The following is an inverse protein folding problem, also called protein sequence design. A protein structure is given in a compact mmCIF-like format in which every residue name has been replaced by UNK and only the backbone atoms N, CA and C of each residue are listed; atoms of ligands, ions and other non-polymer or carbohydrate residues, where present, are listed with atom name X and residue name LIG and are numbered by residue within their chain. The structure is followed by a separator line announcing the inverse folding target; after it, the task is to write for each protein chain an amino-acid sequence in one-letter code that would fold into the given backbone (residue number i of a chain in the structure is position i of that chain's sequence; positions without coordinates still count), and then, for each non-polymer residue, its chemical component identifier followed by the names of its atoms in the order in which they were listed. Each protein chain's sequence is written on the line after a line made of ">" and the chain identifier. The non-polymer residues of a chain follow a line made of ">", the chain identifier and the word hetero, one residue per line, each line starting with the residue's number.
data_IF_622959677383
#
_entry.id   IF_622959677383
#
_cell.length_a   1.000
_cell.length_b   1.000
_cell.length_c   1.000
_cell.angle_alpha   90.00
_cell.angle_beta   90.00
_cell.angle_gamma   90.00
#
_symmetry.space_group_name_H-M   'P 1'
#
loop_
_entity.id
_entity.type
_entity.pdbx_description
1 polymer ?
#
# COMPACT_ATOMS: atom_id res chain seq x y z
N UNK A 1 -14.21 -8.89 -14.16
CA UNK A 1 -15.24 -9.72 -14.31
C UNK A 1 -16.27 -8.95 -13.63
N UNK A 2 -17.84 -9.36 -13.86
CA UNK A 2 -18.85 -8.90 -13.41
C UNK A 2 -18.85 -9.47 -12.12
N UNK A 3 -18.68 -10.72 -12.10
CA UNK A 3 -18.70 -11.93 -11.17
C UNK A 3 -17.63 -11.80 -9.93
N UNK A 4 -16.43 -11.07 -9.97
CA UNK A 4 -15.40 -10.96 -9.36
C UNK A 4 -15.76 -10.25 -7.68
N UNK A 5 -15.57 -10.95 -6.46
CA UNK A 5 -16.01 -10.64 -5.62
C UNK A 5 -14.96 -9.72 -5.19
N UNK A 6 -13.86 -9.74 -5.44
CA UNK A 6 -12.40 -9.14 -4.56
C UNK A 6 -11.98 -8.57 -5.98
N UNK A 7 -11.50 -7.20 -5.41
CA UNK A 7 -9.83 -6.05 -6.69
C UNK A 7 -8.96 -6.72 -5.65
N UNK A 8 -7.56 -6.87 -6.44
CA UNK A 8 -6.49 -6.44 -5.92
C UNK A 8 -5.55 -5.88 -6.88
N UNK A 9 -4.50 -4.68 -6.19
CA UNK A 9 -4.20 -4.12 -6.82
C UNK A 9 -2.41 -4.30 -6.69
N UNK A 10 -1.68 -3.96 -7.76
CA UNK A 10 -0.23 -3.91 -7.45
C UNK A 10 0.17 -3.22 -8.20
N UNK A 11 1.58 -2.32 -7.77
CA UNK A 11 2.53 -1.44 -8.59
C UNK A 11 3.12 -2.57 -9.42
N UNK A 12 3.07 -2.49 -10.68
CA UNK A 12 3.90 -2.92 -12.13
C UNK A 12 5.59 -2.93 -11.46
N UNK A 13 5.56 -1.43 -10.72
CA UNK A 13 7.25 -1.48 -10.30
C UNK A 13 7.84 -2.49 -8.82
N UNK A 14 6.83 -3.14 -8.34
CA UNK A 14 7.28 -3.83 -7.75
C UNK A 14 7.27 -5.23 -8.01
N UNK A 15 8.70 -5.60 -8.46
CA UNK A 15 8.95 -7.14 -9.08
C UNK A 15 9.25 -7.79 -8.32
N UNK A 16 9.41 -7.76 -7.13
CA UNK A 16 9.93 -8.69 -5.77
C UNK A 16 8.73 -9.61 -4.95
N UNK A 17 7.65 -9.39 -5.62
CA UNK A 17 6.40 -9.99 -4.73
C UNK A 17 6.61 -11.09 -4.64
N UNK A 18 6.44 -11.93 -3.32
CA UNK A 18 6.24 -13.03 -3.24
C UNK A 18 4.55 -13.41 -2.94
N UNK A 19 4.42 -14.88 -3.61
CA UNK A 19 3.28 -15.00 -3.46
C UNK A 19 2.48 -15.69 -1.94
N UNK A 20 3.21 -15.51 -0.51
CA UNK A 20 2.65 -15.62 0.25
C UNK A 20 2.57 -14.12 1.02
N UNK A 21 2.67 -13.18 0.79
CA UNK A 21 2.38 -11.67 1.05
C UNK A 21 0.85 -11.44 0.15
N UNK A 22 0.66 -12.22 -1.47
CA UNK A 22 -0.50 -11.69 -1.44
C UNK A 22 -1.51 -12.51 -1.06
N UNK A 23 -1.23 -13.77 -0.57
CA UNK A 23 -2.19 -14.61 0.02
C UNK A 23 -2.34 -13.88 1.45
N UNK A 24 -1.86 -13.46 2.26
CA UNK A 24 -1.81 -12.43 3.37
C UNK A 24 -2.77 -11.98 3.48
N UNK A 25 -2.80 -10.64 2.25
CA UNK A 25 -3.31 -9.65 1.92
C UNK A 25 -4.63 -9.76 1.52
N UNK A 26 -4.87 -10.81 0.55
CA UNK A 26 -6.45 -11.31 0.13
C UNK A 26 -6.92 -12.23 1.50
N UNK A 27 -6.12 -13.05 2.30
CA UNK A 27 -6.68 -13.16 3.17
C UNK A 27 -7.54 -12.42 4.65
N UNK A 28 -6.54 -11.18 5.07
CA UNK A 28 -6.95 -10.33 5.75
C UNK A 28 -7.88 -9.86 4.80
N UNK A 29 -8.18 -9.02 3.87
CA UNK A 29 -9.61 -8.41 2.71
C UNK A 29 -10.53 -9.31 3.15
N UNK A 30 -10.41 -10.79 2.87
CA UNK A 30 -11.77 -11.38 3.02
C UNK A 30 -12.26 -11.55 4.96
N UNK A 31 -11.55 -11.21 5.22
CA UNK A 31 -11.85 -11.00 7.08
C UNK A 31 -12.45 -10.02 7.20
N UNK A 32 -11.75 -8.70 6.54
CA UNK A 32 -11.92 -7.86 7.46
C UNK A 32 -12.47 -6.47 5.79
N UNK A 33 -12.84 -7.14 5.15
CA UNK A 33 -13.24 -6.27 4.01
C UNK A 33 -12.53 -5.52 3.24
N UNK A 34 -11.40 -5.27 3.34
CA UNK A 34 -10.35 -4.43 2.71
C UNK A 34 -8.61 -4.09 3.73
N UNK A 35 -7.91 -4.16 3.05
CA UNK A 35 -6.34 -5.17 3.24
C UNK A 35 -5.11 -3.98 2.62
N UNK A 36 -4.45 -3.32 2.95
CA UNK A 36 -2.85 -2.73 2.45
C UNK A 36 -1.85 -3.66 3.22
N UNK A 37 -0.99 -4.27 2.81
CA UNK A 37 0.55 -4.56 3.23
C UNK A 37 1.14 -3.42 3.60
N UNK A 38 2.29 -3.46 4.35
CA UNK A 38 3.24 -2.16 4.70
C UNK A 38 4.50 -2.95 5.38
N UNK A 39 5.35 -2.02 6.11
CA UNK A 39 6.02 -2.35 6.66
C UNK A 39 6.06 -0.91 7.52
N UNK A 40 6.35 -1.41 8.86
CA UNK A 40 6.27 -0.30 10.03
C UNK A 40 8.01 0.24 9.85
N UNK A 41 7.55 1.60 10.12
CA UNK A 41 8.61 3.04 10.19
C UNK A 41 9.74 2.76 11.09
N UNK A 42 11.14 2.12 10.45
CA UNK A 42 12.12 1.11 11.39
C UNK A 42 12.68 3.13 11.70
N UNK A 43 12.65 4.07 10.98
CA UNK A 43 13.65 5.30 11.27
C UNK A 43 12.52 6.17 11.70
N UNK A 44 13.28 6.99 12.12
CA UNK A 44 12.56 8.67 12.70
C UNK A 44 12.18 9.18 11.63
N UNK A 45 10.54 9.34 11.95
CA UNK A 45 10.34 10.03 10.47
C UNK A 45 9.77 11.60 10.70
N UNK A 46 10.53 12.76 10.44
CA UNK A 46 10.25 14.06 10.88
C UNK A 46 9.72 14.80 9.48
N UNK A 47 8.23 15.44 9.59
CA UNK A 47 7.73 16.35 8.85
C UNK A 47 8.69 17.33 8.58
N UNK A 48 8.73 17.97 7.76
CA UNK A 48 9.60 19.51 7.51
C UNK A 48 8.59 20.65 6.32
N UNK A 49 8.63 21.55 6.51
CA UNK A 49 7.95 22.83 5.39
C UNK A 49 9.18 22.76 4.07
N UNK A 50 8.55 23.49 3.37
CA UNK A 50 9.03 24.31 2.57
C UNK A 50 11.09 24.36 2.06
N UNK A 51 11.02 24.80 3.23
CA UNK A 51 12.13 25.28 3.54
C UNK A 51 13.52 24.80 4.17
N UNK A 52 12.76 23.09 4.41
CA UNK A 52 12.95 22.06 5.03
C UNK A 52 13.63 22.20 6.50
N UNK A 53 13.00 23.23 6.90
CA UNK A 53 12.98 23.04 8.45
C UNK A 53 12.35 22.11 9.09
N UNK A 54 12.20 21.36 10.33
CA UNK A 54 11.48 20.43 10.61
C UNK A 54 10.52 21.00 11.25
N UNK A 55 9.28 20.73 11.64
CA UNK A 55 8.12 20.77 12.24
C UNK A 55 7.38 20.05 13.42
N UNK A 56 7.93 19.04 12.86
CA UNK A 56 7.34 17.67 14.04
C UNK A 56 8.23 16.82 13.93
N UNK A 57 8.46 15.98 14.59
CA UNK A 57 8.74 14.33 14.59
C UNK A 57 8.11 13.63 15.08
N UNK A 58 7.12 12.96 13.93
CA UNK A 58 6.11 11.88 14.41
C UNK A 58 6.11 10.48 15.21
N UNK A 59 5.41 10.26 16.26
CA UNK A 59 5.54 8.89 16.19
C UNK A 59 4.96 7.61 15.72
N UNK A 60 6.23 7.17 15.35
CA UNK A 60 6.40 6.15 14.57
C UNK A 60 5.92 5.06 15.00
N UNK A 61 5.33 4.39 16.24
CA UNK A 61 5.26 2.83 16.82
C UNK A 61 3.57 2.69 15.80
N UNK A 62 2.98 3.80 15.22
CA UNK A 62 1.78 3.64 14.30
C UNK A 62 1.72 3.77 13.32
N UNK A 63 3.10 4.27 12.49
CA UNK A 63 3.17 4.97 11.30
C UNK A 63 3.78 3.27 10.38
N UNK A 64 3.22 3.44 9.50
CA UNK A 64 3.43 2.42 8.13
C UNK A 64 3.89 2.74 6.67
N UNK A 65 4.99 2.22 6.28
CA UNK A 65 4.77 2.58 4.82
C UNK A 65 4.31 1.63 3.96
N UNK A 66 3.59 1.87 3.17
CA UNK A 66 2.20 1.55 3.07
C UNK A 66 3.23 0.71 1.42
N UNK A 67 2.79 -0.43 1.00
CA UNK A 67 3.07 -1.30 -0.31
C UNK A 67 2.33 -1.60 -0.97
N UNK A 68 2.11 -2.70 -2.18
CA UNK A 68 1.43 -3.64 -2.59
C UNK A 68 1.37 -4.65 -2.59
N UNK A 69 0.61 -5.59 -2.77
CA UNK A 69 -0.27 -5.63 -2.83
C UNK A 69 -1.56 -5.27 -1.94
N UNK A 70 -2.80 -4.43 -2.64
CA UNK A 70 -4.05 -4.12 -1.51
C UNK A 70 -5.20 -5.08 -1.80
N UNK A 71 -5.97 -5.56 -1.38
CA UNK A 71 -7.17 -6.17 -1.60
C UNK A 71 -8.58 -5.33 -0.94
N UNK A 72 -9.76 -5.50 -2.01
CA UNK A 72 -10.17 -4.90 -1.21
C UNK A 72 -12.16 -5.59 -1.83
N UNK A 73 -12.90 -5.71 -0.86
CA UNK A 73 -14.29 -5.76 -1.25
C UNK A 73 -14.65 -4.80 -2.64
N UNK A 74 -15.06 -5.57 -3.66
CA UNK A 74 -15.55 -5.12 -5.25
C UNK A 74 -16.27 -4.02 -4.92
N UNK A 75 -17.58 -4.28 -4.11
CA UNK A 75 -18.54 -3.58 -3.74
C UNK A 75 -18.09 -1.79 -3.41
N UNK A 76 -16.78 -2.01 -1.96
CA UNK A 76 -16.66 -1.00 -1.11
C UNK A 76 -15.79 -0.11 -2.02
N UNK A 77 -15.10 -0.44 -2.93
CA UNK A 77 -14.08 -0.16 -4.02
C UNK A 77 -14.96 0.84 -5.12
N UNK A 78 -15.69 -0.12 -5.46
CA UNK A 78 -17.25 0.38 -6.58
C UNK A 78 -17.51 1.86 -5.64
N UNK A 79 -18.02 1.88 -4.41
CA UNK A 79 -19.12 2.80 -4.03
C UNK A 79 -17.67 3.96 -3.38
N UNK A 80 -16.92 3.33 -3.17
CA UNK A 80 -15.31 4.29 -2.86
C UNK A 80 -15.21 5.38 -4.19
N UNK A 81 -14.80 5.01 -5.83
CA UNK A 81 -14.72 5.50 -6.62
C UNK A 81 -16.01 6.36 -7.18
N UNK A 82 -17.15 5.89 -6.78
CA UNK A 82 -18.42 6.51 -6.94
C UNK A 82 -18.36 7.94 -6.34
N UNK A 83 -17.95 7.52 -4.45
CA UNK A 83 -18.21 8.88 -3.84
C UNK A 83 -17.12 10.26 -4.36
N UNK A 84 -15.58 9.22 -4.22
CA UNK A 84 -14.30 10.28 -4.80
C UNK A 84 -14.67 11.50 -5.94
N UNK A 85 -15.75 11.00 -6.12
CA UNK A 85 -16.10 12.01 -7.71
C UNK A 85 -15.02 12.59 -8.85
N UNK A 86 -14.53 13.38 -9.49
CA UNK A 86 -13.35 13.57 -9.65
C UNK A 86 -11.89 13.88 -9.36
N UNK A 87 -12.05 13.50 -7.95
CA UNK A 87 -10.56 14.05 -7.21
C UNK A 87 -9.68 12.91 -7.38
N UNK A 88 -9.54 11.43 -7.74
CA UNK A 88 -8.93 10.52 -7.94
C UNK A 88 -7.65 10.86 -7.40
N UNK A 89 -6.74 12.39 -8.63
CA UNK A 89 -5.81 12.19 -8.27
C UNK A 89 -4.91 13.10 -6.51
N UNK A 90 -6.09 13.13 -6.44
CA UNK A 90 -5.99 13.45 -4.67
C UNK A 90 -5.54 12.53 -3.82
N UNK A 91 -5.40 10.87 -4.31
CA UNK A 91 -5.51 10.00 -3.57
C UNK A 91 -4.15 9.17 -3.35
N UNK A 92 -3.11 8.95 -2.82
CA UNK A 92 -1.79 8.45 -2.75
C UNK A 92 -1.84 6.96 -3.33
N UNK A 93 -2.89 6.33 -2.84
CA UNK A 93 -2.83 5.10 -3.44
C UNK A 93 -4.65 4.86 -3.17
N UNK A 94 -4.69 3.64 -3.47
CA UNK A 94 -6.15 3.02 -3.35
C UNK A 94 -6.65 2.81 -2.14
N UNK A 95 -5.81 2.22 -1.18
CA UNK A 95 -6.57 2.24 0.08
C UNK A 95 -6.64 3.27 0.76
N UNK A 96 -6.22 4.44 0.42
CA UNK A 96 -6.73 6.07 1.03
C UNK A 96 -7.98 6.72 0.35
N UNK A 97 -8.48 5.30 -0.50
CA UNK A 97 -9.49 6.19 -1.83
C UNK A 97 -10.75 5.35 -0.50
N UNK A 98 -10.55 4.26 0.06
CA UNK A 98 -11.37 3.46 0.50
C UNK A 98 -12.22 4.26 2.12
N UNK A 99 -11.04 4.83 2.67
CA UNK A 99 -10.93 5.06 3.77
C UNK A 99 -11.37 6.23 3.73
N UNK A 100 -11.24 7.32 2.15
CA UNK A 100 -12.13 8.78 2.35
C UNK A 100 -13.23 8.47 2.44
N UNK A 101 -13.69 7.09 1.84
CA UNK A 101 -15.35 6.70 1.52
C UNK A 101 -15.92 5.59 3.05
N UNK A 102 -14.82 6.20 4.20
CA UNK A 102 -15.48 5.63 5.61
C UNK A 102 -15.29 4.02 5.92
N UNK A 103 -14.68 3.22 4.67
CA UNK A 103 -14.27 2.09 4.97
C UNK A 103 -12.58 1.58 5.74
N UNK A 104 -13.18 0.79 6.41
CA UNK A 104 -11.83 0.18 7.48
C UNK A 104 -11.08 -0.58 6.46
N UNK A 105 -9.33 0.10 6.54
CA UNK A 105 -8.44 -1.14 6.00
C UNK A 105 -7.65 -1.62 6.64
N UNK A 106 -7.76 -2.93 6.87
CA UNK A 106 -6.53 -3.75 7.68
C UNK A 106 -4.78 -3.25 7.05
N UNK A 107 -4.00 -3.20 7.82
CA UNK A 107 -2.82 -2.99 7.50
C UNK A 107 -2.12 -4.92 7.92
N UNK A 108 -1.41 -5.23 7.35
CA UNK A 108 -0.74 -6.71 7.00
C UNK A 108 0.80 -6.36 6.86
N UNK A 109 1.30 -6.49 7.76
CA UNK A 109 2.62 -7.17 7.50
C UNK A 109 3.33 -7.14 6.41
N UNK A 110 4.18 -6.19 5.57
CA UNK A 110 4.66 -6.61 4.17
C UNK A 110 5.78 -7.00 4.50
N UNK A 111 6.60 -6.99 2.99
CA UNK A 111 8.09 -7.77 2.79
C UNK A 111 9.07 -6.69 2.35
N UNK A 112 9.95 -6.21 3.40
CA UNK A 112 11.31 -5.65 3.17
C UNK A 112 11.79 -6.25 1.38
N UNK A 113 11.50 -6.94 0.66
CA UNK A 113 12.05 -7.25 -0.36
C UNK A 113 10.97 -6.93 -1.25
N UNK A 114 10.06 -6.69 -1.33
CA UNK A 114 8.70 -6.30 -2.07
C UNK A 114 8.99 -4.58 -1.85
N UNK A 115 10.23 -3.86 -2.90
CA UNK A 115 10.61 -2.69 -2.92
C UNK A 115 10.45 -2.63 -4.29
N UNK A 116 9.73 -1.00 -4.57
CA UNK A 116 9.04 -0.24 -5.41
C UNK A 116 10.55 0.21 -5.86
N UNK A 117 10.67 -0.24 -7.15
CA UNK A 117 11.87 0.58 -7.90
C UNK A 117 11.52 2.19 -9.20
N UNK A 118 12.17 2.74 -8.40
CA UNK A 118 11.76 4.20 -8.65
C UNK A 118 12.83 4.85 -8.95
N UNK A 119 14.14 3.95 -8.42
CA UNK A 119 15.45 4.89 -9.09
C UNK A 119 16.45 3.84 -9.75
N UNK A 120 17.70 3.88 -10.25
CA UNK A 120 18.61 2.91 -10.79
C UNK A 120 19.28 2.06 -9.57
N UNK A 121 19.41 2.67 -8.21
CA UNK A 121 20.10 1.78 -7.33
C UNK A 121 18.73 1.10 -6.80
N UNK A 122 17.63 1.33 -6.84
CA UNK A 122 16.40 0.44 -6.71
C UNK A 122 16.47 -0.88 -7.56
N UNK A 123 16.98 -0.47 -8.53
CA UNK A 123 16.76 -1.88 -10.04
C UNK A 123 18.17 -2.52 -9.58
N UNK A 124 18.83 -1.90 -9.04
CA UNK A 124 20.49 -2.93 -8.53
C UNK A 124 19.97 -3.69 -7.50
N UNK A 125 19.45 -3.51 -6.08
CA UNK A 125 18.79 -4.22 -5.05
C UNK A 125 17.69 -4.83 -5.81
N UNK A 126 16.70 -4.93 -6.72
CA UNK A 126 15.56 -6.00 -7.22
C UNK A 126 16.65 -6.88 -7.86
N UNK A 127 17.25 -6.48 -9.29
CA UNK A 127 18.18 -7.51 -9.12
C UNK A 127 18.49 -8.43 -8.33
N UNK A 128 19.47 -7.96 -7.69
CA UNK A 128 20.01 -9.08 -6.38
C UNK A 128 19.14 -9.91 -5.63
N UNK A 129 17.89 -8.78 -5.53
CA UNK A 129 16.89 -9.69 -4.45
C UNK A 129 16.38 -11.06 -5.26
N UNK A 130 16.11 -10.83 -6.91
CA UNK A 130 15.25 -11.58 -7.74
C UNK A 130 16.13 -13.21 -7.83
N UNK A 131 17.38 -12.67 -7.68
CA UNK A 131 18.65 -13.96 -7.77
C UNK A 131 18.46 -14.46 -6.65
N UNK A 132 18.16 -14.72 -5.48
CA UNK A 132 17.67 -15.02 -4.25
C UNK A 132 16.11 -15.38 -4.04
N UNK A 133 15.09 -15.48 -5.00
CA UNK A 133 13.76 -15.79 -4.98
C UNK A 133 13.77 -17.30 -4.95
#
# INVERSE_FOLDING_TARGET
>A
PQTAGWVLVHDAARPCLRPRLLEAVLEAARRDGAAACGLPAAVTVKAADETRAVRVTLDRERLWLAQTPQAFRRDWFAQALTQADQALSGFPDDASLLEAAGFPVRMVPGDPWNLKVTTREDLVLAEAILSHL
#
